data_IF_311448398053
#
_entry.id   IF_311448398053
#
_cell.length_a   1.000
_cell.length_b   1.000
_cell.length_c   1.000
_cell.angle_alpha   90.00
_cell.angle_beta   90.00
_cell.angle_gamma   90.00
#
_symmetry.space_group_name_H-M   'P 1'
#
loop_
_entity.id
_entity.type
_entity.pdbx_description
1 polymer ?
#
# COMPACT_ATOMS: atom_id res chain seq x y z
N UNK A 1 -5.25 3.71 4.01
CA UNK A 1 -5.02 4.98 4.30
C UNK A 1 -3.17 4.92 3.66
N UNK A 2 -2.72 5.80 3.82
CA UNK A 2 -1.65 6.17 3.22
C UNK A 2 -0.61 7.35 4.35
N UNK A 3 0.60 6.90 4.53
CA UNK A 3 1.22 7.66 5.57
C UNK A 3 2.49 8.06 5.38
N UNK A 4 3.55 9.01 4.56
CA UNK A 4 4.75 9.10 4.32
C UNK A 4 5.41 10.23 5.53
N UNK A 5 6.76 9.32 5.11
CA UNK A 5 7.68 9.94 5.68
C UNK A 5 8.99 10.38 5.10
N UNK A 6 8.99 11.80 4.89
CA UNK A 6 10.49 12.00 4.43
C UNK A 6 11.60 11.39 4.99
N UNK A 7 12.53 11.20 4.10
CA UNK A 7 13.71 10.09 4.44
C UNK A 7 15.07 10.82 3.78
N UNK A 8 16.33 10.86 4.42
CA UNK A 8 17.48 11.68 3.88
C UNK A 8 17.51 10.66 1.88
N UNK A 9 18.02 11.89 1.52
CA UNK A 9 18.44 11.20 0.11
C UNK A 9 17.35 11.54 -0.89
N UNK A 10 15.95 12.58 -0.38
CA UNK A 10 15.02 12.29 -1.05
C UNK A 10 14.16 11.27 -1.19
N UNK A 11 14.35 10.43 -0.43
CA UNK A 11 13.70 9.01 -0.29
C UNK A 11 12.38 9.37 0.72
N UNK A 12 11.17 8.49 0.02
CA UNK A 12 9.89 8.43 1.16
C UNK A 12 9.54 7.43 1.73
N UNK A 13 9.30 6.96 3.19
CA UNK A 13 8.93 6.14 3.58
C UNK A 13 7.27 6.03 3.44
N UNK A 14 6.95 5.27 2.43
CA UNK A 14 5.38 5.24 2.62
C UNK A 14 5.06 3.80 3.38
N UNK A 15 3.84 4.32 4.48
CA UNK A 15 3.49 3.54 5.36
C UNK A 15 1.82 3.22 4.86
N UNK A 16 1.00 1.93 4.25
CA UNK A 16 0.30 1.69 4.03
C UNK A 16 -0.31 0.69 5.30
N UNK A 17 -1.81 1.27 5.60
CA UNK A 17 -2.43 1.08 6.66
C UNK A 17 -3.56 0.95 6.56
N UNK A 18 -4.32 -0.40 7.02
CA UNK A 18 -6.06 -0.33 6.75
C UNK A 18 -6.25 -0.97 7.91
N UNK A 19 -7.60 -1.07 8.25
CA UNK A 19 -7.95 -1.85 9.31
C UNK A 19 -7.77 -3.50 9.43
N UNK A 20 -7.68 -3.76 10.75
CA UNK A 20 -7.31 -5.40 10.67
C UNK A 20 -8.17 -6.11 10.27
N UNK A 21 -9.22 -5.76 10.66
CA UNK A 21 -10.23 -6.84 10.12
C UNK A 21 -11.27 -7.18 8.87
N UNK A 22 -11.23 -5.81 8.14
CA UNK A 22 -11.47 -5.49 6.73
C UNK A 22 -10.25 -5.22 5.57
N UNK A 23 -10.49 -6.10 4.66
CA UNK A 23 -11.45 -7.20 4.67
C UNK A 23 -10.79 -8.51 5.21
N UNK A 24 -11.51 -9.26 5.49
CA UNK A 24 -11.15 -10.61 6.39
C UNK A 24 -9.92 -10.95 5.68
N UNK A 25 -9.15 -11.75 6.60
CA UNK A 25 -7.85 -12.57 5.69
C UNK A 25 -6.75 -11.77 5.86
N UNK A 26 -5.52 -11.97 4.87
CA UNK A 26 -4.36 -11.29 4.31
C UNK A 26 -4.40 -10.62 3.62
N UNK A 27 -3.93 -9.06 3.46
CA UNK A 27 -4.00 -8.20 2.43
C UNK A 27 -2.66 -8.16 2.02
N UNK A 28 -2.52 -7.86 0.85
CA UNK A 28 -0.82 -7.52 0.09
C UNK A 28 -1.26 -6.35 -0.58
N UNK A 29 -0.06 -5.16 -0.38
CA UNK A 29 0.11 -4.17 -1.17
C UNK A 29 0.95 -4.43 -2.70
N UNK A 30 0.69 -4.56 -3.71
CA UNK A 30 1.05 -4.76 -5.04
C UNK A 30 1.30 -3.55 -6.03
N UNK A 31 2.11 -3.36 -6.57
CA UNK A 31 2.74 -2.22 -7.04
C UNK A 31 3.55 -2.21 -7.91
N UNK A 32 4.30 -1.15 -8.80
CA UNK A 32 5.01 -1.03 -9.69
C UNK A 32 6.44 -1.44 -8.82
N UNK A 33 6.53 -0.97 -7.78
CA UNK A 33 7.50 -1.25 -6.99
C UNK A 33 7.80 -2.68 -6.49
N UNK A 34 7.25 -3.51 -6.62
CA UNK A 34 7.16 -4.95 -6.07
C UNK A 34 7.03 -5.93 -7.36
N UNK A 35 6.96 -5.51 -8.89
CA UNK A 35 6.64 -5.54 -9.65
C UNK A 35 5.32 -6.44 -9.88
N UNK A 36 4.20 -6.22 -9.41
CA UNK A 36 2.96 -6.47 -9.28
C UNK A 36 3.01 -7.82 -8.74
N UNK A 37 4.00 -8.14 -7.61
CA UNK A 37 3.69 -9.26 -7.29
C UNK A 37 3.15 -9.64 -5.98
N UNK A 38 1.46 -10.95 -5.87
CA UNK A 38 1.63 -10.95 -3.87
C UNK A 38 2.16 -11.60 -3.30
N UNK A 39 1.98 -11.32 -2.14
CA UNK A 39 2.85 -11.50 -0.65
C UNK A 39 4.29 -10.66 -0.80
N UNK A 40 5.23 -10.19 -1.69
CA UNK A 40 6.36 -9.22 -1.86
C UNK A 40 5.91 -8.36 -0.31
N UNK A 41 4.43 -7.77 -0.41
CA UNK A 41 4.48 -6.96 0.82
C UNK A 41 3.47 -7.09 1.70
N UNK A 42 3.46 -7.77 2.17
CA UNK A 42 2.23 -8.68 3.19
C UNK A 42 1.41 -7.38 4.24
N UNK A 43 0.51 -6.77 4.75
CA UNK A 43 0.38 -6.46 5.24
C UNK A 43 0.33 -7.18 6.97
N UNK A 44 0.79 -6.41 8.01
CA UNK A 44 1.18 -6.83 10.17
C UNK A 44 -0.17 -6.18 10.27
N UNK A 45 -0.29 -7.33 11.24
CA UNK A 45 -1.74 -6.79 11.78
C UNK A 45 -0.59 -5.91 13.42
N UNK A 46 -1.27 -5.05 13.88
CA UNK A 46 -0.75 -4.35 14.72
C UNK A 46 -1.91 -3.76 16.04
N UNK A 47 -1.56 -3.84 16.95
CA UNK A 47 -2.38 -4.01 18.47
C UNK A 47 -3.25 -2.79 18.24
N UNK A 48 -2.92 -1.61 17.60
CA UNK A 48 -4.13 -0.53 18.04
C UNK A 48 -5.30 -1.15 16.67
N UNK A 49 -5.57 -2.27 16.22
CA UNK A 49 -6.36 -2.35 15.33
C UNK A 49 -6.08 -2.60 13.48
N UNK A 50 -5.17 -1.87 13.34
CA UNK A 50 -4.75 -1.49 12.01
C UNK A 50 -4.02 -2.95 11.63
N UNK A 51 -3.71 -2.91 10.28
CA UNK A 51 -2.29 -3.65 10.01
C UNK A 51 -1.28 -2.81 8.96
N UNK A 52 -0.59 -2.87 8.62
CA UNK A 52 0.15 -2.11 8.13
C UNK A 52 1.89 -2.85 7.13
N UNK A 53 1.97 -1.79 6.53
CA UNK A 53 3.59 -2.23 6.19
C UNK A 53 3.81 -1.26 4.98
N UNK A 54 5.25 -0.85 5.36
CA UNK A 54 5.96 0.19 4.83
C UNK A 54 7.28 -0.13 4.09
N UNK A 55 7.20 0.53 3.13
CA UNK A 55 7.98 0.57 1.58
C UNK A 55 8.65 1.86 1.43
N UNK A 56 10.23 1.84 1.08
CA UNK A 56 10.77 3.18 0.99
C UNK A 56 10.98 3.21 -0.66
N UNK A 57 10.84 4.77 -0.75
CA UNK A 57 10.44 4.88 -2.52
C UNK A 57 10.76 5.89 -3.02
N UNK A 58 11.86 5.89 -4.18
CA UNK A 58 12.09 7.42 -4.71
C UNK A 58 11.34 8.26 -5.23
N UNK A 59 11.59 9.34 -6.13
CA UNK A 59 10.37 10.30 -5.81
C UNK A 59 9.81 10.13 -7.38
N UNK A 60 8.41 10.28 -7.32
CA UNK A 60 8.02 9.84 -8.54
C UNK A 60 6.74 9.29 -8.93
N UNK A 61 6.24 8.87 -9.95
CA UNK A 61 4.73 8.30 -9.53
C UNK A 61 4.88 6.89 -9.77
N UNK A 62 3.97 6.65 -8.41
CA UNK A 62 4.13 4.81 -7.92
C UNK A 62 2.73 4.62 -8.66
N UNK A 63 2.21 3.36 -8.59
CA UNK A 63 0.73 2.70 -8.47
C UNK A 63 0.92 1.61 -7.72
N UNK A 64 -0.64 1.44 -7.21
CA UNK A 64 -0.65 0.09 -6.84
C UNK A 64 -2.05 -0.40 -6.37
N UNK A 65 -2.27 -1.26 -5.84
CA UNK A 65 -3.56 -1.68 -5.46
C UNK A 65 -2.90 -2.78 -4.46
N UNK A 66 -4.40 -2.95 -3.51
CA UNK A 66 -4.05 -4.11 -2.40
C UNK A 66 -5.07 -5.24 -3.01
N UNK A 67 -4.72 -6.42 -2.60
CA UNK A 67 -5.02 -7.80 -3.50
C UNK A 67 -5.58 -8.27 -1.17
N UNK A 68 -6.30 -8.68 -1.53
CA UNK A 68 -6.78 -9.24 0.00
C UNK A 68 -7.30 -11.24 -0.35
N UNK A 69 -6.92 -11.86 0.14
CA UNK A 69 -7.78 -13.50 -0.08
C UNK A 69 -8.85 -13.73 -0.49
N UNK A 70 -8.58 -14.43 -0.84
CA UNK A 70 -9.76 -14.74 -2.42
C UNK A 70 -10.11 -13.71 -3.69
N UNK A 71 -8.92 -13.62 -4.18
CA UNK A 71 -8.34 -12.29 -4.90
C UNK A 71 -9.60 -11.37 -5.13
N UNK A 72 -9.84 -10.81 -4.08
CA UNK A 72 -10.32 -9.40 -3.72
C UNK A 72 -9.42 -7.87 -4.38
N UNK A 73 -9.52 -7.61 -5.34
CA UNK A 73 -8.71 -6.29 -5.24
C UNK A 73 -9.31 -5.14 -4.93
N UNK A 74 -8.63 -3.91 -4.74
CA UNK A 74 -9.38 -2.22 -4.37
C UNK A 74 -8.55 -1.48 -3.83
N UNK A 75 -8.76 -0.32 -4.45
CA UNK A 75 -8.22 0.98 -4.04
C UNK A 75 -7.58 1.65 -2.98
N UNK A 76 -6.87 2.33 -2.81
CA UNK A 76 -6.56 2.92 -1.52
C UNK A 76 -7.48 4.37 -2.11
N UNK A 77 -8.25 4.97 -1.31
CA UNK A 77 -9.45 6.29 -1.16
C UNK A 77 -8.58 7.30 -0.98
N UNK A 78 -7.72 7.01 0.30
CA UNK A 78 -7.00 8.40 -0.10
C UNK A 78 -5.26 8.50 -0.80
N UNK A 79 -5.11 7.93 -1.81
CA UNK A 79 -4.30 8.05 -2.99
C UNK A 79 -4.50 9.16 -3.54
N UNK A 80 -3.47 9.91 -4.21
CA UNK A 80 -3.49 10.93 -4.73
C UNK A 80 -4.26 11.54 -6.20
N UNK A 81 -4.77 9.88 -6.62
CA UNK A 81 -5.72 10.24 -7.28
C UNK A 81 -5.83 8.54 -7.73
N UNK A 82 -7.24 7.89 -8.01
CA UNK A 82 -7.52 6.55 -8.87
C UNK A 82 -7.51 6.69 -10.31
N UNK A 83 -7.43 6.09 -10.84
CA UNK A 83 -7.64 5.55 -12.10
C UNK A 83 -8.43 4.52 -12.69
N UNK A 84 -8.38 4.32 -14.06
CA UNK A 84 -9.16 2.93 -14.19
C UNK A 84 -8.36 1.65 -13.35
N UNK A 85 -7.15 1.56 -13.62
CA UNK A 85 -6.04 0.18 -12.91
C UNK A 85 -5.59 0.21 -11.70
N UNK A 86 -5.87 1.46 -10.87
CA UNK A 86 -4.61 1.43 -10.21
C UNK A 86 -4.80 2.72 -8.99
N UNK A 87 -4.48 2.49 -7.46
CA UNK A 87 -4.11 3.80 -6.78
C UNK A 87 -3.22 4.43 -7.38
N UNK A 88 -2.99 5.63 -7.28
CA UNK A 88 -1.89 6.80 -8.06
C UNK A 88 -1.42 6.86 -6.57
N UNK A 89 0.01 7.87 -6.25
CA UNK A 89 0.78 8.15 -5.25
C UNK A 89 1.74 8.75 -6.12
N UNK A 90 2.19 10.26 -5.87
CA UNK A 90 3.25 10.91 -6.28
C UNK A 90 3.70 11.40 -5.37
N UNK A 91 5.38 10.97 -5.36
CA UNK A 91 6.34 11.58 -4.13
C UNK A 91 7.55 12.55 -4.64
#
# INVERSE_FOLDING_TARGET
MLKRTQLFGRKTRVTFALPADHPHGVVSVVGDFNDWQPGRHEMRRRRNGTRTVSVILPPGIHRFRYLATGGLWFDDDTADHIDHHSSVMRL
#
